data_IF_563850151900
#
_entry.id   IF_563850151900
#
_cell.length_a   1.000
_cell.length_b   1.000
_cell.length_c   1.000
_cell.angle_alpha   90.00
_cell.angle_beta   90.00
_cell.angle_gamma   90.00
#
_symmetry.space_group_name_H-M   'P 1'
#
loop_
_entity.id
_entity.type
_entity.pdbx_description
1 polymer ?
#
# COMPACT_ATOMS: atom_id res chain seq x y z
N UNK A 1 -27.91 -11.91 9.77
CA UNK A 1 -29.33 -11.89 9.39
C UNK A 1 -29.06 -10.98 8.22
N UNK A 2 -29.33 -10.41 7.22
CA UNK A 2 -30.07 -9.41 6.55
C UNK A 2 -31.04 -8.99 7.11
N UNK A 3 -31.16 -7.49 7.62
CA UNK A 3 -32.11 -6.45 8.27
C UNK A 3 -32.60 -6.02 6.92
N UNK A 4 -34.01 -6.57 6.33
CA UNK A 4 -34.93 -5.41 5.40
C UNK A 4 -34.93 -4.89 6.14
N UNK A 5 -35.13 -3.56 5.51
CA UNK A 5 -36.14 -2.17 6.04
C UNK A 5 -37.41 -2.26 5.51
N UNK A 6 -38.78 -2.27 5.79
CA UNK A 6 -39.59 -1.77 5.30
C UNK A 6 -39.53 -0.05 4.55
N UNK A 7 -39.69 -0.66 3.57
CA UNK A 7 -40.01 0.77 2.66
C UNK A 7 -40.77 1.35 2.57
N UNK A 8 -41.23 2.58 2.60
CA UNK A 8 -42.29 3.27 2.55
C UNK A 8 -43.03 4.08 1.22
N UNK A 9 -41.70 3.65 0.09
CA UNK A 9 -41.36 4.04 -1.44
C UNK A 9 -40.80 3.00 -2.57
N UNK A 10 -41.35 2.76 -3.56
CA UNK A 10 -42.54 4.06 -3.74
C UNK A 10 -44.09 3.91 -3.51
N UNK A 11 -44.56 2.62 -2.48
CA UNK A 11 -45.56 2.37 -1.83
C UNK A 11 -45.57 1.58 -0.87
N UNK A 12 -46.69 1.87 0.08
CA UNK A 12 -46.46 0.90 1.24
C UNK A 12 -46.79 -0.45 1.11
N UNK A 13 -45.57 -1.24 1.80
CA UNK A 13 -45.68 -2.42 1.42
C UNK A 13 -44.56 -3.04 0.33
N UNK A 14 -44.03 -2.36 0.05
CA UNK A 14 -42.66 -2.14 -1.46
C UNK A 14 -41.70 -3.19 -0.53
N UNK A 15 -41.10 -4.05 -1.58
CA UNK A 15 -40.42 -5.14 -1.26
C UNK A 15 -39.10 -4.16 -0.60
N UNK A 16 -38.49 -4.40 0.33
CA UNK A 16 -37.07 -4.02 0.43
C UNK A 16 -35.96 -4.85 0.17
N UNK A 17 -36.19 -6.17 -0.79
CA UNK A 17 -35.24 -6.56 -1.44
C UNK A 17 -34.10 -5.85 -2.26
N UNK A 18 -33.19 -6.01 -2.31
CA UNK A 18 -31.87 -5.44 -2.47
C UNK A 18 -30.74 -5.98 -3.40
N UNK A 19 -30.96 -5.98 -4.67
CA UNK A 19 -30.73 -6.95 -6.32
C UNK A 19 -28.89 -6.56 -5.92
N UNK A 20 -28.28 -7.62 -5.58
CA UNK A 20 -26.55 -7.42 -5.62
C UNK A 20 -25.85 -7.59 -6.40
N UNK A 21 -26.28 -6.51 -7.63
CA UNK A 21 -25.68 -6.37 -8.98
C UNK A 21 -24.21 -6.07 -8.93
N UNK A 22 -24.14 -5.01 -7.85
CA UNK A 22 -22.70 -4.17 -7.97
C UNK A 22 -21.35 -5.73 -7.20
N UNK A 23 -21.94 -6.33 -6.21
CA UNK A 23 -21.68 -7.51 -5.73
C UNK A 23 -21.03 -8.80 -6.55
N UNK A 24 -22.00 -9.28 -7.70
CA UNK A 24 -21.81 -10.06 -8.67
C UNK A 24 -20.83 -9.49 -9.48
N UNK A 25 -21.13 -8.44 -10.04
CA UNK A 25 -19.91 -7.70 -11.09
C UNK A 25 -18.36 -7.15 -10.48
N UNK A 26 -18.42 -7.00 -9.58
CA UNK A 26 -16.79 -7.22 -8.55
C UNK A 26 -16.49 -8.58 -8.53
N UNK A 27 -17.17 -9.61 -8.26
CA UNK A 27 -16.83 -11.13 -7.89
C UNK A 27 -16.56 -11.71 -9.67
N UNK A 28 -17.28 -11.28 -10.46
CA UNK A 28 -17.15 -11.50 -11.97
C UNK A 28 -15.92 -11.16 -12.34
N UNK A 29 -15.53 -10.12 -12.28
CA UNK A 29 -14.05 -8.85 -12.42
C UNK A 29 -12.96 -9.55 -11.46
N UNK A 30 -13.25 -10.03 -10.41
CA UNK A 30 -12.10 -10.48 -9.61
C UNK A 30 -11.78 -12.02 -10.31
N UNK A 31 -12.66 -12.80 -10.53
CA UNK A 31 -12.55 -14.01 -10.84
C UNK A 31 -11.67 -14.42 -12.61
N UNK A 32 -12.37 -13.35 -13.36
CA UNK A 32 -11.69 -13.45 -14.79
C UNK A 32 -9.96 -12.76 -14.99
N UNK A 33 -10.03 -11.60 -14.11
CA UNK A 33 -8.93 -11.10 -13.59
C UNK A 33 -7.55 -11.60 -13.02
N UNK A 34 -8.05 -12.71 -11.92
CA UNK A 34 -7.15 -13.14 -11.49
C UNK A 34 -6.37 -14.51 -12.01
N UNK A 35 -7.67 -15.40 -12.99
CA UNK A 35 -6.49 -15.94 -13.38
C UNK A 35 -5.25 -15.59 -15.12
N UNK A 36 -6.06 -14.41 -15.44
CA UNK A 36 -4.93 -13.73 -16.37
C UNK A 36 -3.97 -13.33 -15.71
N UNK A 37 -4.29 -12.57 -14.35
CA UNK A 37 -2.67 -12.07 -13.85
C UNK A 37 -2.11 -13.40 -13.02
N UNK A 38 -2.36 -14.49 -12.47
CA UNK A 38 -1.87 -15.50 -12.06
C UNK A 38 -2.20 -16.54 -12.74
N UNK A 39 -1.66 -16.76 -13.91
CA UNK A 39 -1.91 -17.85 -14.71
C UNK A 39 -1.16 -19.38 -13.68
N UNK A 40 -0.96 -20.62 -14.05
CA UNK A 40 -0.36 -21.75 -13.52
C UNK A 40 0.98 -21.89 -13.89
N UNK A 41 1.42 -21.28 -14.95
CA UNK A 41 2.42 -20.85 -15.65
C UNK A 41 3.28 -19.97 -15.06
N UNK A 42 2.79 -18.99 -14.34
CA UNK A 42 3.74 -18.11 -13.90
C UNK A 42 3.67 -16.72 -14.32
N UNK A 43 3.45 -15.55 -13.26
CA UNK A 43 2.99 -14.34 -14.10
C UNK A 43 3.89 -13.76 -14.91
N UNK A 44 5.34 -13.68 -14.66
CA UNK A 44 6.29 -13.29 -15.39
C UNK A 44 6.55 -14.06 -16.30
N UNK A 45 6.74 -13.63 -18.18
CA UNK A 45 7.30 -13.81 -19.03
C UNK A 45 8.67 -12.56 -19.23
N UNK A 46 9.42 -13.65 -19.70
CA UNK A 46 11.01 -12.74 -20.50
C UNK A 46 10.58 -12.77 -22.24
N UNK A 47 10.99 -11.60 -22.78
CA UNK A 47 11.74 -11.25 -24.05
C UNK A 47 12.90 -10.81 -24.61
N UNK A 48 13.68 -11.43 -24.90
CA UNK A 48 15.00 -11.35 -25.58
C UNK A 48 14.83 -9.83 -26.31
N UNK A 49 15.53 -8.80 -26.09
CA UNK A 49 15.36 -7.51 -26.97
C UNK A 49 16.79 -7.51 -28.01
N UNK A 50 16.45 -7.77 -28.94
CA UNK A 50 17.44 -7.92 -29.93
C UNK A 50 17.62 -9.26 -31.11
N UNK A 51 18.77 -9.73 -31.53
CA UNK A 51 18.86 -10.98 -32.03
C UNK A 51 19.25 -11.79 -30.96
N UNK A 52 18.36 -13.05 -30.74
CA UNK A 52 18.19 -14.17 -29.62
C UNK A 52 19.30 -14.74 -30.08
N UNK A 53 20.09 -15.36 -29.33
CA UNK A 53 20.89 -16.61 -29.23
C UNK A 53 20.80 -17.39 -28.41
N UNK A 54 21.77 -18.75 -28.42
CA UNK A 54 20.92 -19.77 -26.88
C UNK A 54 21.78 -19.03 -25.85
N UNK A 55 22.52 -18.56 -25.86
CA UNK A 55 23.20 -18.00 -24.60
C UNK A 55 22.22 -17.18 -24.16
N UNK A 56 21.72 -16.14 -24.95
CA UNK A 56 20.70 -15.12 -24.04
C UNK A 56 19.48 -16.11 -23.84
N UNK A 57 18.66 -16.81 -24.83
CA UNK A 57 17.97 -17.49 -24.59
C UNK A 57 17.59 -18.02 -22.94
N UNK A 58 18.92 -18.86 -23.17
CA UNK A 58 18.98 -19.82 -21.60
C UNK A 58 19.11 -18.77 -20.54
N UNK A 59 19.63 -17.47 -20.82
CA UNK A 59 19.88 -16.29 -19.36
C UNK A 59 18.17 -16.12 -19.20
N UNK A 60 17.47 -15.83 -20.18
CA UNK A 60 16.30 -15.05 -20.09
C UNK A 60 15.39 -16.33 -19.52
N UNK A 61 15.38 -17.75 -19.62
CA UNK A 61 14.49 -18.91 -18.98
C UNK A 61 15.04 -18.76 -17.52
N UNK A 62 16.20 -18.36 -16.96
CA UNK A 62 16.73 -18.42 -15.92
C UNK A 62 16.12 -17.47 -15.06
N UNK A 63 15.91 -16.30 -15.64
CA UNK A 63 15.44 -15.05 -15.31
C UNK A 63 14.15 -14.89 -15.00
N UNK A 64 13.46 -15.73 -16.18
CA UNK A 64 11.73 -16.07 -15.96
C UNK A 64 11.30 -17.02 -14.34
N UNK A 65 12.10 -18.37 -14.73
CA UNK A 65 12.03 -19.46 -13.96
C UNK A 65 12.25 -18.70 -12.03
N UNK A 66 13.23 -17.59 -11.90
CA UNK A 66 13.83 -17.15 -10.79
C UNK A 66 12.72 -16.29 -10.27
N UNK A 67 12.41 -15.31 -11.33
CA UNK A 67 11.18 -14.08 -10.82
C UNK A 67 9.96 -14.75 -10.36
N UNK A 68 9.47 -15.70 -11.60
CA UNK A 68 8.45 -16.57 -10.65
C UNK A 68 8.63 -17.47 -9.21
N UNK A 69 9.96 -17.57 -9.28
CA UNK A 69 9.79 -18.65 -7.57
C UNK A 69 10.01 -17.75 -6.72
N UNK A 70 10.46 -16.67 -7.16
CA UNK A 70 10.48 -15.15 -6.08
C UNK A 70 8.84 -14.88 -6.15
N UNK A 71 8.00 -14.63 -6.66
CA UNK A 71 6.47 -14.05 -6.68
C UNK A 71 5.81 -15.30 -6.04
N UNK A 72 5.51 -16.54 -6.60
CA UNK A 72 4.77 -17.46 -6.13
C UNK A 72 5.21 -18.55 -4.90
N UNK A 73 6.90 -18.24 -4.47
CA UNK A 73 7.00 -19.36 -3.55
C UNK A 73 7.83 -18.78 -2.12
N UNK A 74 8.26 -17.24 -2.57
CA UNK A 74 8.68 -16.44 -1.58
C UNK A 74 7.98 -15.67 -0.69
N UNK A 75 7.20 -14.74 -1.72
CA UNK A 75 6.37 -13.86 -1.49
C UNK A 75 5.02 -14.11 -0.98
N UNK A 76 4.94 -14.98 0.09
CA UNK A 76 3.34 -15.18 0.32
C UNK A 76 2.03 -14.74 0.33
N UNK A 77 2.69 -13.40 0.37
CA UNK A 77 1.94 -12.29 0.19
C UNK A 77 1.50 -12.48 -1.22
N UNK A 78 2.05 -11.90 -2.28
CA UNK A 78 1.83 -11.90 -3.44
C UNK A 78 0.05 -12.10 -3.94
N UNK A 79 -0.13 -13.74 -4.08
CA UNK A 79 -1.34 -13.92 -4.27
C UNK A 79 -2.84 -13.21 -3.36
N UNK A 80 -2.53 -13.52 -2.27
CA UNK A 80 -3.73 -13.15 -1.72
C UNK A 80 -4.07 -11.41 -1.77
N UNK A 81 -2.91 -10.67 -1.49
CA UNK A 81 -2.92 -9.39 -2.01
C UNK A 81 -3.52 -8.82 -3.41
N UNK A 82 -2.93 -9.88 -4.42
CA UNK A 82 -3.16 -9.78 -5.95
C UNK A 82 -5.13 -9.77 -5.74
N UNK A 83 -5.81 -10.88 -4.97
CA UNK A 83 -6.82 -11.42 -4.84
C UNK A 83 -7.37 -10.36 -4.39
N UNK A 84 -7.20 -9.80 -3.08
CA UNK A 84 -7.90 -8.91 -2.45
C UNK A 84 -7.58 -7.44 -3.33
N UNK A 85 -6.65 -7.34 -4.10
CA UNK A 85 -6.44 -5.95 -5.15
C UNK A 85 -7.61 -5.80 -6.04
N UNK A 86 -7.59 -7.10 -6.55
CA UNK A 86 -8.70 -7.06 -7.91
C UNK A 86 -10.27 -6.93 -6.90
N UNK A 87 -10.70 -7.39 -6.05
CA UNK A 87 -11.72 -7.06 -5.57
C UNK A 87 -11.98 -5.49 -5.28
N UNK A 88 -11.28 -5.33 -4.80
CA UNK A 88 -11.17 -3.37 -4.59
C UNK A 88 -11.51 -2.88 -5.58
N UNK A 89 -10.37 -3.00 -6.72
CA UNK A 89 -10.20 -2.32 -8.11
C UNK A 89 -11.57 -2.06 -8.62
N UNK A 90 -12.37 -2.64 -8.70
CA UNK A 90 -14.02 -2.07 -9.28
C UNK A 90 -14.37 -1.35 -8.29
N UNK A 91 -14.53 -1.68 -7.12
CA UNK A 91 -15.48 -0.90 -6.04
C UNK A 91 -15.19 0.79 -5.97
N UNK A 92 -13.28 0.83 -6.10
CA UNK A 92 -12.89 1.99 -5.56
C UNK A 92 -12.25 2.83 -6.68
N UNK A 93 -12.36 2.41 -7.66
CA UNK A 93 -12.02 2.48 -8.78
C UNK A 93 -10.15 2.56 -9.27
N UNK A 94 -9.45 2.86 -7.72
CA UNK A 94 -8.01 2.79 -7.70
C UNK A 94 -7.11 1.80 -6.55
N UNK A 95 -6.43 1.18 -6.65
CA UNK A 95 -5.47 0.69 -5.75
C UNK A 95 -4.51 0.81 -5.99
N UNK A 96 -3.46 0.51 -4.68
CA UNK A 96 -1.76 0.82 -5.15
C UNK A 96 -1.21 -1.04 -4.76
N UNK A 97 -0.06 -1.09 -5.48
CA UNK A 97 0.83 -1.98 -4.61
C UNK A 97 2.19 -1.77 -4.46
N UNK A 98 2.73 -1.56 -3.21
CA UNK A 98 3.80 -0.97 -2.38
C UNK A 98 4.78 -2.29 -2.42
N UNK A 99 6.21 -2.47 -3.36
CA UNK A 99 7.07 -3.35 -3.39
C UNK A 99 8.19 -2.77 -2.73
N UNK A 100 8.80 -3.24 -1.66
CA UNK A 100 9.83 -3.12 -1.13
C UNK A 100 10.75 -4.19 -0.24
N UNK A 101 11.86 -4.00 -0.37
CA UNK A 101 12.76 -4.93 0.23
C UNK A 101 12.60 -4.90 1.89
N UNK A 102 12.26 -5.86 2.29
CA UNK A 102 12.04 -5.91 4.17
C UNK A 102 13.00 -6.27 4.61
N UNK A 103 13.73 -5.53 5.25
CA UNK A 103 15.10 -5.79 5.90
C UNK A 103 14.97 -6.85 7.22
N UNK A 104 13.91 -7.11 8.04
CA UNK A 104 13.39 -8.35 9.18
C UNK A 104 13.28 -9.39 8.45
N UNK A 105 12.62 -9.30 7.09
CA UNK A 105 12.39 -10.56 6.28
C UNK A 105 13.65 -11.30 5.56
N UNK A 106 14.47 -9.94 5.00
CA UNK A 106 15.34 -10.43 4.14
C UNK A 106 14.76 -11.10 2.76
N UNK A 107 13.87 -10.06 2.56
CA UNK A 107 13.12 -10.32 1.33
C UNK A 107 12.19 -9.30 0.49
N UNK A 108 11.71 -9.09 -0.89
CA UNK A 108 11.20 -8.58 -1.63
C UNK A 108 9.68 -8.69 -0.59
N UNK A 109 8.84 -7.45 -0.97
CA UNK A 109 7.33 -7.74 -0.53
C UNK A 109 6.88 -7.30 -1.20
N UNK A 110 5.69 -7.48 -1.50
CA UNK A 110 4.04 -6.64 -2.26
C UNK A 110 3.22 -7.23 -1.75
N UNK A 111 3.03 -5.63 -1.01
CA UNK A 111 1.96 -5.15 -0.18
C UNK A 111 0.29 -4.61 -0.94
N UNK A 112 -0.72 -5.07 -0.74
CA UNK A 112 -1.65 -4.33 -1.23
C UNK A 112 -2.08 -2.91 -0.45
N UNK A 113 -2.42 -2.06 -1.42
CA UNK A 113 -2.68 -0.33 -0.50
C UNK A 113 -4.31 -0.11 -1.38
N UNK A 114 -5.08 0.14 -0.04
CA UNK A 114 -6.22 0.40 -0.67
C UNK A 114 -5.77 2.07 -0.73
N UNK A 115 -7.42 2.30 -1.60
CA UNK A 115 -7.39 4.07 -2.05
C UNK A 115 -6.81 4.66 -0.80
N UNK A 116 -7.88 4.60 0.35
CA UNK A 116 -8.17 5.00 1.64
C UNK A 116 -7.48 5.30 2.15
N UNK A 117 -6.20 4.57 1.95
CA UNK A 117 -5.01 4.62 2.83
C UNK A 117 -3.74 5.30 2.48
N UNK A 118 -4.22 5.62 1.15
CA UNK A 118 -2.84 6.67 0.18
C UNK A 118 -3.28 7.95 0.00
N UNK A 119 -2.66 9.05 0.47
CA UNK A 119 -2.86 10.54 0.55
C UNK A 119 -2.25 10.89 -0.38
N UNK A 120 -2.72 12.10 -1.15
CA UNK A 120 -1.71 12.90 -2.31
C UNK A 120 -2.57 13.96 -2.33
N UNK A 121 -1.60 15.31 -2.29
CA UNK A 121 -2.22 16.38 -2.73
C UNK A 121 -3.62 16.38 -3.54
N UNK A 122 -3.93 17.54 -3.43
CA UNK A 122 -5.38 17.78 -4.27
C UNK A 122 -5.30 17.83 -6.24
N UNK A 123 -4.43 18.66 -6.05
CA UNK A 123 -3.47 18.78 -7.26
C UNK A 123 -2.75 17.90 -8.04
N UNK A 124 -2.30 16.80 -7.31
CA UNK A 124 -1.75 15.39 -7.99
C UNK A 124 -2.49 14.55 -9.10
N UNK A 125 -1.91 14.76 -10.21
CA UNK A 125 -2.69 14.33 -11.60
C UNK A 125 -1.70 12.61 -11.68
N UNK A 126 -0.93 12.62 -11.02
CA UNK A 126 0.16 11.56 -11.30
C UNK A 126 0.94 11.03 -10.52
N UNK A 127 0.82 10.11 -9.33
CA UNK A 127 2.08 9.44 -7.67
C UNK A 127 3.57 10.05 -8.93
N UNK A 128 4.34 10.02 -9.72
CA UNK A 128 5.38 10.42 -10.01
C UNK A 128 5.63 11.88 -9.85
N UNK A 129 4.59 12.67 -10.40
CA UNK A 129 4.54 14.18 -10.09
C UNK A 129 3.94 14.78 -8.46
N UNK A 130 3.75 13.91 -7.75
CA UNK A 130 2.98 14.33 -6.65
C UNK A 130 3.99 14.89 -5.83
N UNK A 131 3.95 16.10 -4.87
CA UNK A 131 4.78 16.56 -4.24
C UNK A 131 5.08 15.68 -3.44
N UNK A 132 3.92 15.19 -2.68
CA UNK A 132 3.86 14.19 -1.37
C UNK A 132 3.42 13.29 -1.79
N UNK A 133 3.59 11.69 -1.47
CA UNK A 133 3.05 10.68 -1.39
C UNK A 133 2.99 9.95 0.00
N UNK A 134 1.58 10.41 0.92
CA UNK A 134 1.98 9.26 2.16
C UNK A 134 0.91 8.15 2.08
N UNK A 135 1.49 7.28 3.11
CA UNK A 135 0.67 5.93 3.03
C UNK A 135 0.11 5.67 4.07
N UNK A 136 -0.51 5.81 4.67
CA UNK A 136 -1.49 5.25 6.54
C UNK A 136 -1.17 4.43 6.00
N UNK A 137 -0.39 3.66 7.81
CA UNK A 137 -0.20 2.19 8.01
C UNK A 137 -0.54 2.24 9.67
N UNK A 138 -1.38 0.88 9.84
CA UNK A 138 -1.77 0.65 11.54
C UNK A 138 -0.73 -0.20 11.41
N UNK A 139 -0.55 -0.09 12.86
CA UNK A 139 0.37 -1.00 13.73
C UNK A 139 0.18 -1.44 15.12
N UNK A 140 0.44 -2.49 15.25
CA UNK A 140 0.50 -2.70 16.79
C UNK A 140 1.64 -2.46 17.70
N UNK A 141 1.58 -2.19 18.45
CA UNK A 141 2.98 -1.74 19.79
C UNK A 141 3.71 -2.41 19.38
N UNK A 142 3.46 -3.63 19.63
CA UNK A 142 4.37 -4.81 19.05
C UNK A 142 5.54 -4.89 18.30
N UNK A 143 4.63 -4.39 17.46
CA UNK A 143 5.68 -4.62 15.94
C UNK A 143 6.53 -3.01 15.78
N UNK A 144 5.92 -2.12 16.38
CA UNK A 144 6.32 -1.48 16.27
C UNK A 144 7.73 -1.21 17.05
N UNK A 145 7.65 -1.77 18.52
CA UNK A 145 8.94 -2.02 19.22
C UNK A 145 9.79 -2.94 18.48
N UNK A 146 9.57 -4.23 17.46
CA UNK A 146 10.30 -5.04 16.96
C UNK A 146 10.76 -4.13 15.76
N UNK A 147 10.39 -3.07 14.64
CA UNK A 147 11.18 -1.87 14.17
C UNK A 147 12.33 -0.86 15.09
N UNK A 148 12.11 -0.82 16.69
CA UNK A 148 12.56 -0.05 16.85
C UNK A 148 13.76 -0.99 17.91
N UNK A 149 13.63 -1.75 18.57
CA UNK A 149 14.95 -3.05 18.57
C UNK A 149 15.67 -3.60 17.19
N UNK A 150 15.31 -3.23 16.26
CA UNK A 150 15.83 -3.69 14.82
C UNK A 150 16.67 -2.49 13.97
N UNK A 151 16.66 -1.51 14.97
CA UNK A 151 17.23 -0.13 14.63
C UNK A 151 16.59 1.30 13.27
N UNK A 152 15.15 0.08 13.08
CA UNK A 152 14.66 0.76 11.63
C UNK A 152 14.11 1.96 12.13
N UNK A 153 13.20 1.91 13.46
CA UNK A 153 12.96 3.05 13.98
C UNK A 153 13.20 3.90 15.12
N UNK A 154 13.77 4.94 14.97
CA UNK A 154 14.38 5.85 16.46
C UNK A 154 13.08 4.98 17.82
N UNK A 155 14.34 4.81 19.13
CA UNK A 155 13.91 4.31 20.11
C UNK A 155 13.00 5.91 20.93
N UNK A 156 11.53 5.76 20.90
CA UNK A 156 10.68 7.18 21.00
C UNK A 156 9.56 6.44 21.94
N UNK A 157 9.44 7.16 22.70
CA UNK A 157 7.60 7.05 23.29
C UNK A 157 6.77 7.59 22.48
N UNK A 158 6.16 6.33 22.23
CA UNK A 158 4.67 7.26 21.78
C UNK A 158 3.37 7.55 22.37
N UNK A 159 2.49 8.28 21.89
CA UNK A 159 1.79 8.76 23.22
C UNK A 159 0.84 7.29 22.79
N UNK A 160 -0.38 7.55 23.89
CA UNK A 160 -1.17 6.71 24.23
C UNK A 160 -2.09 6.53 22.68
N UNK A 161 -2.71 5.39 22.49
CA UNK A 161 -3.64 5.77 21.32
C UNK A 161 -4.37 6.40 21.14
N UNK A 162 -4.60 7.73 20.59
CA UNK A 162 -6.13 8.21 20.54
C UNK A 162 -7.02 7.12 20.32
N UNK A 163 -7.82 6.69 21.31
CA UNK A 163 -9.01 5.99 21.29
C UNK A 163 -9.94 6.76 19.89
N UNK A 164 -9.66 6.62 18.77
CA UNK A 164 -10.62 7.08 17.68
C UNK A 164 -12.18 7.62 17.98
N UNK A 165 -11.28 9.23 18.29
CA UNK A 165 -12.28 10.08 18.25
C UNK A 165 -12.68 11.15 16.82
N UNK A 166 -12.00 9.92 15.72
CA UNK A 166 -12.05 10.21 13.90
C UNK A 166 -12.36 9.13 13.31
N UNK A 167 -12.49 8.06 14.04
CA UNK A 167 -12.94 7.28 12.64
C UNK A 167 -14.18 7.52 11.89
N UNK A 168 -13.95 8.03 10.66
CA UNK A 168 -14.91 8.57 10.14
C UNK A 168 -15.89 7.96 9.94
N UNK A 169 -17.29 8.27 10.53
CA UNK A 169 -18.55 7.49 10.27
C UNK A 169 -18.80 6.49 9.17
N UNK A 170 -18.39 6.89 8.37
CA UNK A 170 -17.88 5.39 7.32
C UNK A 170 -17.38 4.87 6.82
N UNK A 171 -16.36 4.28 7.88
CA UNK A 171 -15.56 3.52 8.66
C UNK A 171 -16.51 2.42 9.79
N UNK A 172 -16.75 3.17 10.24
CA UNK A 172 -17.65 2.76 11.25
C UNK A 172 -19.02 1.79 11.04
N UNK A 173 -19.59 2.38 9.97
CA UNK A 173 -20.70 2.15 8.68
C UNK A 173 -20.00 0.46 7.93
N UNK A 174 -18.77 0.69 7.40
CA UNK A 174 -18.20 -0.77 6.99
C UNK A 174 -18.22 -1.54 7.68
N UNK A 175 -17.31 -1.52 9.14
CA UNK A 175 -17.00 -2.29 9.89
C UNK A 175 -18.59 -2.62 10.32
N UNK A 176 -19.11 -1.99 10.71
CA UNK A 176 -20.73 -2.95 11.17
C UNK A 176 -21.30 -3.59 10.20
N UNK A 177 -21.54 -3.08 9.10
CA UNK A 177 -22.11 -4.00 7.58
C UNK A 177 -20.85 -5.10 7.49
N UNK A 178 -19.63 -5.29 8.05
CA UNK A 178 -19.00 -6.87 7.52
C UNK A 178 -18.84 -7.28 9.25
N UNK A 179 -20.04 -6.92 10.03
CA UNK A 179 -20.09 -7.55 11.31
C UNK A 179 -18.64 -7.70 12.24
N UNK A 180 -17.57 -6.88 12.07
CA UNK A 180 -16.57 -6.25 12.46
C UNK A 180 -17.29 -5.01 13.88
N UNK A 181 -17.27 -5.71 14.98
CA UNK A 181 -17.34 -5.07 16.27
C UNK A 181 -16.08 -4.18 16.44
N UNK A 182 -15.91 -3.06 16.42
CA UNK A 182 -14.67 -2.23 16.48
C UNK A 182 -14.42 -2.52 18.09
N UNK A 183 -13.35 -3.01 18.47
CA UNK A 183 -11.87 -3.89 19.26
C UNK A 183 -11.58 -3.02 19.66
N UNK A 184 -12.32 -2.04 20.76
CA UNK A 184 -11.56 -1.04 21.56
C UNK A 184 -10.01 -1.37 22.06
N UNK A 185 -9.81 -2.29 22.47
CA UNK A 185 -8.90 -3.03 23.13
C UNK A 185 -7.74 -3.25 21.70
N UNK A 186 -8.08 -2.88 20.78
CA UNK A 186 -6.46 -3.57 19.92
C UNK A 186 -5.59 -1.70 19.83
N UNK A 187 -4.35 -2.01 20.99
CA UNK A 187 -3.91 -0.47 20.91
C UNK A 187 -2.94 -0.57 19.17
N UNK A 188 -3.72 0.03 17.91
CA UNK A 188 -3.06 0.17 16.87
C UNK A 188 -2.32 1.89 16.81
N UNK A 189 -1.39 1.82 16.43
CA UNK A 189 -1.15 3.14 16.26
C UNK A 189 -0.90 3.49 14.90
N UNK A 190 -1.69 4.87 14.16
CA UNK A 190 -1.41 4.82 13.14
C UNK A 190 -0.24 5.98 12.79
N UNK A 191 0.70 5.29 11.94
CA UNK A 191 1.68 5.68 11.63
C UNK A 191 1.25 6.79 9.48
N UNK A 192 2.04 7.56 9.38
CA UNK A 192 2.26 8.68 8.72
C UNK A 192 3.33 7.94 7.36
N UNK A 193 3.61 6.83 6.46
CA UNK A 193 4.63 7.11 6.11
C UNK A 193 5.06 7.92 4.69
N UNK A 194 5.86 9.47 4.49
CA UNK A 194 5.14 10.39 3.85
C UNK A 194 6.74 10.16 2.68
N UNK A 195 6.29 9.96 1.10
CA UNK A 195 7.13 10.23 0.58
C UNK A 195 7.41 11.40 0.21
N UNK A 196 8.33 12.51 0.38
CA UNK A 196 8.55 13.78 -0.12
C UNK A 196 9.75 14.17 -0.36
N UNK A 197 9.99 15.63 -0.97
CA UNK A 197 11.02 15.99 -1.08
C UNK A 197 11.40 17.24 0.34
N UNK A 198 12.60 17.14 0.64
CA UNK A 198 12.80 18.05 1.82
C UNK A 198 14.54 18.77 1.70
N UNK A 199 13.96 19.44 2.10
CA UNK A 199 16.00 20.43 2.47
C UNK A 199 15.70 20.12 3.88
N UNK A 200 16.84 19.38 4.30
CA UNK A 200 17.43 19.25 5.66
C UNK A 200 18.53 19.41 5.79
N UNK A 201 18.86 20.58 7.30
CA UNK A 201 19.83 21.10 7.54
C UNK A 201 21.02 19.87 7.95
N UNK A 202 22.27 20.15 7.53
CA UNK A 202 23.11 19.02 7.66
C UNK A 202 23.57 18.15 6.28
N UNK A 203 22.18 17.82 5.16
CA UNK A 203 21.88 16.83 4.69
C UNK A 203 21.69 17.87 2.91
N UNK A 204 21.87 18.77 3.00
CA UNK A 204 21.33 19.76 1.85
C UNK A 204 22.03 19.00 0.53
N UNK A 205 21.37 19.47 -0.57
CA UNK A 205 22.27 19.12 -2.14
C UNK A 205 23.36 20.04 -2.18
N UNK A 206 24.49 20.18 -2.78
CA UNK A 206 25.68 20.67 -2.84
C UNK A 206 26.31 20.89 -4.41
N UNK A 207 26.22 22.17 -4.82
CA UNK A 207 26.31 22.73 -6.31
C UNK A 207 28.55 21.99 -6.09
N UNK A 208 28.70 22.40 -7.51
CA UNK A 208 30.39 21.94 -7.35
C UNK A 208 31.34 22.66 -6.56
N UNK A 209 30.97 23.91 -6.10
CA UNK A 209 31.79 25.08 -4.88
C UNK A 209 31.40 24.29 -3.47
N UNK A 210 30.56 23.07 -3.12
CA UNK A 210 29.86 23.02 -1.74
C UNK A 210 29.01 24.09 -1.42
N UNK A 211 28.08 24.84 -1.54
CA UNK A 211 27.26 25.40 -1.22
C UNK A 211 25.98 24.68 -1.21
N UNK A 212 25.23 24.96 -0.28
CA UNK A 212 23.90 24.80 -1.16
C UNK A 212 23.15 25.10 -1.93
N UNK A 213 22.35 23.72 -2.50
CA UNK A 213 22.16 24.78 -3.99
C UNK A 213 20.73 24.84 -3.79
N UNK A 214 20.02 24.46 -2.52
CA UNK A 214 18.45 24.73 -2.16
C UNK A 214 17.22 23.84 -2.68
N UNK A 215 17.94 22.71 -3.67
CA UNK A 215 17.23 21.76 -4.20
C UNK A 215 16.74 20.68 -3.06
N UNK A 216 15.20 20.77 -3.14
CA UNK A 216 14.55 19.60 -2.17
C UNK A 216 15.40 18.25 -2.51
N UNK A 217 15.12 17.19 -2.06
CA UNK A 217 16.19 16.08 -2.25
C UNK A 217 14.97 14.92 -1.46
N UNK A 218 14.97 13.61 -2.15
CA UNK A 218 13.75 13.07 -1.79
C UNK A 218 14.22 12.27 -1.01
N UNK A 219 12.88 12.10 0.70
CA UNK A 219 13.04 11.79 1.40
C UNK A 219 11.93 10.33 1.69
N UNK A 220 11.86 9.41 2.65
CA UNK A 220 10.91 8.50 3.19
C UNK A 220 10.85 9.25 4.69
N UNK A 221 9.67 9.45 5.26
CA UNK A 221 9.70 10.20 6.57
C UNK A 221 8.68 9.00 6.97
N UNK A 222 8.85 8.63 7.85
CA UNK A 222 7.35 8.11 8.90
C UNK A 222 7.35 8.33 10.36
N UNK A 223 6.24 9.03 10.72
CA UNK A 223 6.21 9.30 11.65
C UNK A 223 4.84 9.12 11.98
N UNK A 224 4.52 9.21 13.58
CA UNK A 224 2.99 8.90 14.40
C UNK A 224 2.13 9.80 14.40
N UNK A 225 1.31 9.73 13.42
CA UNK A 225 0.08 10.51 13.72
C UNK A 225 -0.42 11.61 14.72
N UNK A 226 -0.78 10.74 15.51
CA UNK A 226 -0.91 11.52 17.17
C UNK A 226 -0.31 12.70 17.73
N UNK A 227 1.19 12.27 18.11
CA UNK A 227 2.12 12.97 18.56
C UNK A 227 3.12 14.14 17.57
N UNK A 228 2.97 13.37 16.52
CA UNK A 228 3.72 14.00 15.14
C UNK A 228 5.21 13.74 15.49
N UNK A 229 5.70 12.62 16.05
CA UNK A 229 7.33 12.13 16.40
C UNK A 229 7.39 11.47 15.13
N UNK A 230 8.76 11.52 14.81
CA UNK A 230 9.55 11.20 13.68
C UNK A 230 9.80 9.92 14.03
N UNK A 231 9.80 8.45 13.39
CA UNK A 231 10.07 7.35 14.12
C UNK A 231 11.09 7.26 12.86
N UNK A 232 10.92 7.39 11.83
CA UNK A 232 12.31 7.13 10.53
C UNK A 232 12.53 8.78 9.74
N UNK A 233 13.87 8.71 9.25
CA UNK A 233 13.92 9.35 8.01
C UNK A 233 14.57 8.59 6.68
N UNK A 234 15.01 8.50 6.01
CA UNK A 234 15.78 7.62 5.05
C UNK A 234 15.69 8.57 3.56
N UNK A 235 16.90 8.47 3.09
CA UNK A 235 16.74 9.06 1.97
C UNK A 235 16.25 8.16 1.01
N UNK A 236 15.60 8.73 -0.17
CA UNK A 236 14.82 7.83 -1.30
C UNK A 236 15.46 8.12 -2.47
N UNK A 237 16.38 6.80 -2.82
CA UNK A 237 16.64 7.15 -3.90
C UNK A 237 16.28 6.83 -4.94
N UNK A 238 15.83 7.69 -5.79
CA UNK A 238 15.09 7.40 -7.08
C UNK A 238 16.12 7.49 -8.40
N UNK A 239 16.31 5.98 -9.57
CA UNK A 239 17.52 6.20 -10.22
C UNK A 239 17.11 7.03 -11.39
N UNK A 240 15.71 7.31 -11.35
CA UNK A 240 15.16 7.80 -12.76
C UNK A 240 15.65 9.88 -12.23
N UNK A 241 15.74 10.38 -11.17
CA UNK A 241 16.01 12.04 -11.08
C UNK A 241 17.84 12.06 -10.02
N UNK A 242 18.93 11.78 -11.48
CA UNK A 242 20.00 11.99 -11.40
C UNK A 242 20.60 13.06 -10.88
N UNK A 243 19.61 14.09 -10.14
CA UNK A 243 19.96 15.42 -9.20
C UNK A 243 19.92 14.92 -8.01
#
# INVERSE_FOLDING_TARGET
GINYEDRSEPFLGASGVTHPLLSEAVTQFQAQSYKEMLPSGGPVKTQVLGAPTQETEAQAQRVEDFMNYQITEIMEEYDPDTDQMLFYLPLTGSTFKKIYFDETKQRAVSKFVPAEDMVVPYSASDLRTAERVTHVVRMSYNDIRKLQIAGVYRDVELSETNDGEDEGAIKERSDELLGLRPNYSDDSYTLLECHIDLDLEGFEDKDMEGNSSGIMLPYIVTLDQSSGKVLSISRNFREQDPL
#
